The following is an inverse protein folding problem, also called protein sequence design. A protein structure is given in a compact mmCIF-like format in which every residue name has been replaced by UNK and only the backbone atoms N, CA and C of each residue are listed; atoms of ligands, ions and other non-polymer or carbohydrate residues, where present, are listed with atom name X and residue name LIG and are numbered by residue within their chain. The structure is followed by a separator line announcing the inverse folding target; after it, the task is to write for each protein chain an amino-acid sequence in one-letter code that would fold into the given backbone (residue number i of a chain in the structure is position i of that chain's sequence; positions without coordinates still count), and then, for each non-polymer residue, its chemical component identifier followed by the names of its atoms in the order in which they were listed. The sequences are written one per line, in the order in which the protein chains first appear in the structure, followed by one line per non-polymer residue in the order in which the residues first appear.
data_IF_943210247864
#
_entry.id   IF_943210247864
#
_cell.length_a   1.000
_cell.length_b   1.000
_cell.length_c   1.000
_cell.angle_alpha   90.00
_cell.angle_beta   90.00
_cell.angle_gamma   90.00
#
_symmetry.space_group_name_H-M   'P 1'
#
loop_
_entity.id
_entity.type
_entity.pdbx_description
1 polymer ?
#
# COMPACT_ATOMS: atom_id res chain seq x y z
N UNK A 1 -25.16 1.01 2.09
CA UNK A 1 -24.16 0.40 2.05
C UNK A 1 -23.78 0.32 3.01
N UNK A 2 -23.18 -1.01 3.89
CA UNK A 2 -22.92 -1.79 4.98
C UNK A 2 -21.42 -1.50 4.29
N UNK A 3 -20.54 -1.01 5.95
CA UNK A 3 -18.91 -1.15 5.49
C UNK A 3 -18.26 -2.17 5.15
N UNK A 4 -18.66 -3.62 5.08
CA UNK A 4 -18.29 -4.76 4.74
C UNK A 4 -18.79 -4.90 3.56
N UNK A 5 -19.64 -4.00 2.70
CA UNK A 5 -20.10 -4.43 0.95
C UNK A 5 -19.02 -3.20 0.75
N UNK A 6 -18.82 -1.92 1.41
CA UNK A 6 -18.00 -1.29 0.82
C UNK A 6 -16.41 -1.53 0.52
N UNK A 7 -15.92 -2.09 1.63
CA UNK A 7 -14.93 -2.79 1.55
C UNK A 7 -14.28 -3.75 0.61
N UNK A 8 -15.56 -4.78 0.55
CA UNK A 8 -15.60 -5.97 -0.44
C UNK A 8 -15.62 -5.17 -1.98
N UNK A 9 -16.50 -3.95 -2.53
CA UNK A 9 -15.66 -3.32 -3.78
C UNK A 9 -14.53 -3.02 -3.55
N UNK A 10 -14.13 -2.76 -3.25
CA UNK A 10 -12.78 -1.28 -2.80
C UNK A 10 -11.80 -2.68 -2.87
N UNK A 11 -11.95 -3.77 -2.19
CA UNK A 11 -10.61 -5.09 -2.12
C UNK A 11 -10.65 -5.74 -3.94
N UNK A 12 -12.47 -6.04 -4.42
CA UNK A 12 -12.21 -6.42 -6.00
C UNK A 12 -12.19 -5.63 -6.92
N UNK A 13 -12.12 -3.81 -6.82
CA UNK A 13 -11.00 -3.26 -7.57
C UNK A 13 -9.91 -2.89 -8.11
N UNK A 14 -9.16 -3.36 -6.45
CA UNK A 14 -8.00 -3.32 -6.55
C UNK A 14 -7.40 -4.36 -6.91
N UNK A 15 -8.09 -5.86 -6.95
CA UNK A 15 -7.73 -7.10 -7.65
C UNK A 15 -7.92 -6.89 -9.10
N UNK A 16 -8.60 -6.10 -9.49
CA UNK A 16 -8.98 -5.98 -11.24
C UNK A 16 -8.10 -5.10 -11.59
N UNK A 17 -7.20 -4.03 -10.83
CA UNK A 17 -6.48 -3.01 -11.08
C UNK A 17 -4.92 -4.22 -11.08
N UNK A 18 -4.82 -4.94 -9.83
CA UNK A 18 -3.66 -5.85 -9.96
C UNK A 18 -3.62 -6.59 -11.21
N UNK A 19 -4.91 -7.42 -12.09
CA UNK A 19 -4.76 -8.29 -12.82
C UNK A 19 -4.45 -7.65 -13.91
N UNK A 20 -5.20 -5.83 -14.69
CA UNK A 20 -5.04 -5.58 -15.90
C UNK A 20 -3.42 -5.36 -15.95
N UNK A 21 -2.46 -5.10 -14.91
CA UNK A 21 -1.21 -5.08 -14.84
C UNK A 21 -0.30 -6.59 -15.06
N UNK A 22 -0.88 -7.47 -15.06
CA UNK A 22 0.13 -9.00 -15.45
C UNK A 22 0.07 -8.83 -17.00
N UNK A 23 1.43 -9.30 -16.46
CA UNK A 23 2.40 -9.51 -18.18
C UNK A 23 2.87 -7.65 -18.67
N UNK A 24 2.51 -6.85 -18.04
CA UNK A 24 2.85 -5.17 -18.83
C UNK A 24 4.35 -4.53 -18.21
N UNK A 25 4.59 -3.71 -18.84
CA UNK A 25 6.08 -3.78 -17.88
C UNK A 25 6.06 -3.04 -16.71
N UNK A 26 4.80 -3.17 -15.88
CA UNK A 26 4.55 -2.32 -14.75
C UNK A 26 4.28 -4.09 -13.96
N UNK A 27 4.44 -5.06 -14.36
CA UNK A 27 4.00 -6.40 -13.84
C UNK A 27 5.21 -6.71 -12.69
N UNK A 28 5.21 -5.90 -11.73
CA UNK A 28 6.21 -6.43 -10.78
C UNK A 28 5.61 -7.75 -9.62
N UNK A 29 6.71 -7.84 -8.83
CA UNK A 29 6.22 -8.96 -8.22
C UNK A 29 6.54 -8.69 -6.58
N UNK A 30 6.26 -7.13 -6.14
CA UNK A 30 6.44 -6.59 -5.29
C UNK A 30 4.52 -5.71 -5.32
N UNK A 31 4.03 -5.87 -6.14
CA UNK A 31 2.91 -5.39 -6.23
C UNK A 31 1.64 -6.36 -5.44
N UNK A 32 2.19 -7.13 -4.91
CA UNK A 32 0.71 -8.77 -4.77
C UNK A 32 1.33 -8.38 -2.98
N UNK A 33 2.10 -8.04 -2.64
CA UNK A 33 2.24 -7.65 -0.98
C UNK A 33 1.24 -6.02 -1.01
N UNK A 34 1.54 -5.44 -1.87
CA UNK A 34 0.79 -3.54 -1.90
C UNK A 34 -0.70 -4.04 -2.20
N UNK A 35 -0.70 -4.60 -2.85
CA UNK A 35 -2.82 -5.22 -2.99
C UNK A 35 -3.10 -5.43 -1.71
N UNK A 36 -2.35 -6.51 -1.34
CA UNK A 36 -3.42 -7.19 0.03
C UNK A 36 -2.82 -6.07 1.26
N UNK A 37 -1.62 -5.05 1.23
CA UNK A 37 -1.87 -3.85 2.21
C UNK A 37 -3.16 -2.94 2.07
N UNK A 38 -3.12 -2.62 0.93
CA UNK A 38 -4.19 -1.57 0.26
C UNK A 38 -5.64 -2.16 1.04
N UNK A 39 -5.92 -3.59 0.57
CA UNK A 39 -7.72 -3.99 0.95
C UNK A 39 -7.74 -4.02 2.33
N UNK A 40 -6.56 -3.93 3.35
CA UNK A 40 -6.75 -4.14 4.76
C UNK A 40 -6.50 -2.74 5.54
N UNK A 41 -6.32 -1.34 4.54
CA UNK A 41 -6.45 -0.46 4.64
C UNK A 41 -7.83 -0.01 5.42
N UNK A 42 -7.62 0.23 6.92
CA UNK A 42 -9.67 0.60 6.98
C UNK A 42 -9.06 1.78 7.47
N UNK A 43 -9.79 2.51 6.90
CA UNK A 43 -10.47 4.20 7.45
C UNK A 43 -10.68 4.59 8.56
N UNK A 44 -11.51 3.90 9.22
CA UNK A 44 -12.04 4.17 10.67
C UNK A 44 -10.64 3.63 11.99
N UNK A 45 -10.01 3.06 11.21
CA UNK A 45 -8.59 2.51 12.51
C UNK A 45 -7.88 3.37 11.94
N UNK A 46 -7.50 3.63 10.95
CA UNK A 46 -5.87 4.41 10.04
C UNK A 46 -6.55 5.94 10.32
N UNK A 47 -7.57 6.22 9.99
CA UNK A 47 -7.87 7.82 9.40
C UNK A 47 -7.95 8.29 7.62
N UNK A 48 -8.09 6.73 7.07
CA UNK A 48 -7.66 6.71 5.82
C UNK A 48 -7.57 5.57 4.97
N UNK A 49 -8.56 5.23 3.74
CA UNK A 49 -8.81 3.80 3.36
C UNK A 49 -7.79 4.04 1.69
N UNK A 50 -7.78 2.97 1.20
CA UNK A 50 -7.13 3.04 -0.35
C UNK A 50 -7.61 3.96 -1.35
N UNK A 51 -8.78 4.56 -1.40
CA UNK A 51 -9.95 5.33 -2.42
C UNK A 51 -9.66 6.41 -1.80
N UNK A 52 -8.57 6.85 -0.77
CA UNK A 52 -7.85 8.49 -0.23
C UNK A 52 -6.52 8.42 -1.00
N UNK A 53 -6.44 7.31 -1.28
CA UNK A 53 -4.32 7.61 -1.82
C UNK A 53 -4.66 8.07 -3.18
N UNK A 54 -3.52 9.45 -3.17
CA UNK A 54 -3.55 10.14 -4.96
C UNK A 54 -1.75 9.54 -5.31
N UNK A 55 -1.10 9.67 -4.68
CA UNK A 55 -0.54 9.23 -5.37
C UNK A 55 1.17 8.38 -4.59
N UNK A 56 1.68 7.61 -4.84
CA UNK A 56 3.04 7.00 -3.80
C UNK A 56 4.22 7.86 -3.74
N UNK A 57 4.39 8.54 -3.28
CA UNK A 57 5.83 9.51 -2.93
C UNK A 57 7.11 8.22 -3.26
N UNK A 58 7.51 7.72 -2.31
CA UNK A 58 8.29 6.23 -2.15
C UNK A 58 7.87 5.05 -1.88
N UNK A 59 8.12 3.88 -1.86
CA UNK A 59 7.87 2.43 -1.84
C UNK A 59 9.43 1.85 -1.37
N UNK A 60 9.19 0.82 -0.48
CA UNK A 60 10.60 -0.21 -0.23
C UNK A 60 9.49 -1.31 0.27
N UNK A 61 10.59 -2.44 0.28
CA UNK A 61 10.35 -3.92 0.12
C UNK A 61 11.59 -4.56 1.20
N UNK A 62 10.95 -5.58 2.08
CA UNK A 62 11.90 -6.29 2.90
C UNK A 62 12.89 -6.69 2.43
N UNK A 63 13.97 -7.11 3.31
CA UNK A 63 15.34 -7.46 2.96
C UNK A 63 15.28 -9.00 2.04
N UNK A 64 15.89 -9.23 1.11
CA UNK A 64 16.26 -10.63 0.23
C UNK A 64 15.72 -11.85 1.81
N UNK A 65 15.16 -12.23 2.01
CA UNK A 65 14.87 -13.68 2.84
C UNK A 65 13.15 -13.24 3.87
N UNK A 66 12.91 -11.71 3.74
CA UNK A 66 11.78 -11.27 4.27
C UNK A 66 10.81 -10.46 3.26
N UNK A 67 10.59 -11.36 2.13
CA UNK A 67 9.67 -10.85 0.91
C UNK A 67 7.91 -10.00 1.52
N UNK A 68 7.28 -9.83 2.72
CA UNK A 68 6.21 -10.02 3.41
C UNK A 68 6.41 -8.90 4.13
N UNK A 69 7.78 -7.53 4.57
CA UNK A 69 7.91 -6.66 4.66
C UNK A 69 8.24 -5.37 3.51
N UNK A 70 6.85 -4.20 3.87
CA UNK A 70 7.21 -3.44 2.53
C UNK A 70 6.59 -2.43 2.89
N UNK A 71 6.75 -0.69 2.86
CA UNK A 71 5.99 0.20 2.85
C UNK A 71 5.81 1.27 1.47
N UNK A 72 5.20 2.57 2.07
CA UNK A 72 5.24 3.41 1.35
C UNK A 72 5.01 5.02 1.72
N UNK A 73 5.10 5.91 1.17
CA UNK A 73 4.76 6.96 1.71
C UNK A 73 3.73 7.39 0.30
N UNK A 74 2.81 7.92 0.91
CA UNK A 74 2.23 8.42 0.03
C UNK A 74 1.30 9.49 0.29
N UNK A 75 1.03 10.54 -0.62
CA UNK A 75 -0.30 11.77 -0.53
C UNK A 75 -1.35 11.40 -0.34
N UNK A 76 -2.58 12.07 -0.11
CA UNK A 76 -3.94 11.69 0.24
C UNK A 76 -4.51 13.13 -0.97
N UNK A 77 -5.52 12.75 -1.56
CA UNK A 77 -6.69 13.51 -2.04
C UNK A 77 -6.68 14.80 -1.47
N UNK A 78 -6.79 14.89 -0.35
CA UNK A 78 -6.75 16.10 0.41
C UNK A 78 -5.69 17.02 0.62
N UNK A 79 -4.43 16.27 0.31
CA UNK A 79 -2.99 16.55 0.39
C UNK A 79 -2.05 16.96 1.26
N UNK A 80 -3.22 15.74 2.45
CA UNK A 80 -1.84 15.39 2.97
C UNK A 80 -1.05 14.23 3.10
N UNK A 81 -0.33 13.82 3.78
CA UNK A 81 1.21 12.64 3.85
C UNK A 81 0.48 12.03 4.46
N UNK A 82 0.65 10.31 4.27
CA UNK A 82 0.64 8.90 4.77
C UNK A 82 1.62 8.46 4.57
N UNK A 83 1.90 7.55 5.62
CA UNK A 83 2.62 6.47 5.56
C UNK A 83 2.01 5.03 5.84
N UNK A 84 2.58 4.40 5.06
CA UNK A 84 2.00 2.48 5.34
C UNK A 84 3.14 1.50 5.64
N UNK A 85 3.04 0.82 6.26
CA UNK A 85 4.24 -0.34 6.73
C UNK A 85 3.05 -1.67 7.22
N UNK A 86 3.27 -2.21 5.69
CA UNK A 86 2.80 -3.82 5.60
C UNK A 86 3.48 -4.80 6.17
N UNK A 87 3.46 -5.66 6.79
CA UNK A 87 4.33 -6.87 7.77
C UNK A 87 3.50 -8.03 7.73
N UNK A 88 3.85 -9.47 6.95
CA UNK A 88 3.47 -10.45 7.44
C UNK A 88 4.13 -11.58 7.79
N UNK A 89 4.21 -12.07 8.87
CA UNK A 89 4.75 -13.46 9.07
C UNK A 89 4.83 -14.58 8.36
N UNK A 90 6.32 -15.15 8.01
CA UNK A 90 6.01 -16.30 6.93
C UNK A 90 5.43 -16.28 5.48
N UNK A 91 6.03 -15.62 4.76
CA UNK A 91 5.59 -15.98 3.19
C UNK A 91 4.35 -15.73 2.86
N UNK A 92 2.91 -15.26 3.73
CA UNK A 92 1.64 -15.03 3.09
C UNK A 92 1.30 -13.96 4.09
N UNK A 93 -0.07 -13.77 3.94
CA UNK A 93 -1.00 -12.83 4.60
C UNK A 93 -1.59 -13.75 5.82
N UNK A 94 -1.47 -13.64 6.87
CA UNK A 94 -2.66 -14.50 8.24
C UNK A 94 -2.99 -13.25 8.86
N UNK A 95 -4.15 -13.40 9.77
CA UNK A 95 -4.89 -12.32 10.43
C UNK A 95 -3.41 -12.66 12.01
N UNK A 96 -3.01 -13.92 12.00
CA UNK A 96 -2.40 -14.12 13.83
C UNK A 96 -0.52 -13.06 13.61
N UNK A 97 0.00 -13.22 12.36
CA UNK A 97 1.23 -12.83 12.37
C UNK A 97 1.20 -11.66 11.16
N UNK A 98 0.45 -10.67 11.31
CA UNK A 98 0.39 -9.90 9.64
C UNK A 98 -0.15 -8.48 10.61
N UNK A 99 0.62 -7.13 10.80
CA UNK A 99 -0.09 -6.09 10.57
C UNK A 99 0.33 -5.43 9.79
N UNK A 100 -0.12 -3.54 9.66
CA UNK A 100 -0.68 -3.03 9.41
C UNK A 100 -0.39 -1.73 10.11
N UNK A 101 0.80 -1.20 10.13
CA UNK A 101 1.21 0.51 10.63
C UNK A 101 1.03 1.49 9.59
N UNK A 102 -0.11 2.39 9.91
CA UNK A 102 -0.31 3.36 8.88
C UNK A 102 -1.18 4.47 9.75
N UNK A 103 0.01 5.73 9.28
CA UNK A 103 -0.94 6.94 9.77
C UNK A 103 0.05 8.00 8.99
N UNK A 104 -0.75 9.24 9.84
CA UNK A 104 -0.67 10.99 9.02
C UNK A 104 1.06 11.11 10.02
N UNK A 105 1.99 11.58 8.43
CA UNK A 105 3.19 12.07 8.52
C UNK A 105 2.95 13.99 8.92
N UNK A 106 3.90 14.19 9.27
CA UNK A 106 4.13 15.78 9.92
C UNK A 106 4.67 16.59 8.60
N UNK A 107 3.98 18.35 8.78
CA UNK A 107 4.59 18.97 7.22
C UNK A 107 6.10 18.41 7.53
N UNK A 108 7.16 18.27 6.25
CA UNK A 108 8.11 18.12 6.21
C UNK A 108 9.12 16.87 6.28
N UNK A 109 8.38 15.89 7.15
CA UNK A 109 8.60 14.59 7.56
C UNK A 109 8.73 13.37 6.26
N UNK A 110 10.51 13.59 5.98
CA UNK A 110 10.44 12.53 4.97
C UNK A 110 10.02 11.16 4.72
N UNK A 111 10.38 10.21 5.84
CA UNK A 111 10.03 9.28 6.04
C UNK A 111 9.57 9.34 7.65
N UNK A 112 8.60 7.97 8.26
CA UNK A 112 7.86 8.18 9.53
C UNK A 112 8.93 7.73 10.15
N UNK A 113 9.42 7.99 11.55
CA UNK A 113 10.24 7.64 12.57
C UNK A 113 9.09 6.14 12.93
N UNK A 114 9.48 5.47 12.44
CA UNK A 114 8.84 3.76 13.01
C UNK A 114 9.36 3.67 13.79
N UNK A 115 8.60 2.98 15.20
CA UNK A 115 9.09 2.78 16.82
C UNK A 115 10.93 1.54 16.11
N UNK A 116 11.32 1.57 17.24
CA UNK A 116 12.45 0.73 17.35
C UNK A 116 12.20 -0.63 17.13
N UNK A 117 12.83 -1.39 15.84
CA UNK A 117 12.56 -2.88 15.89
C UNK A 117 13.67 -2.98 14.68
N UNK A 118 14.15 -3.95 15.41
CA UNK A 118 15.31 -4.71 14.69
C UNK A 118 15.47 -4.84 13.26
N UNK A 119 15.89 -3.95 12.50
CA UNK A 119 16.22 -4.20 10.80
C UNK A 119 15.52 -3.25 10.10
N UNK A 120 15.58 -2.13 10.47
CA UNK A 120 14.87 -0.76 9.74
C UNK A 120 15.64 -0.24 9.10
N UNK A 121 17.33 -0.36 8.83
CA UNK A 121 18.31 0.40 8.30
C UNK A 121 18.54 0.09 7.24
N UNK A 122 17.85 -0.68 6.41
CA UNK A 122 18.52 -1.21 5.01
C UNK A 122 17.79 -1.15 3.52
N UNK A 123 16.36 -0.29 3.97
CA UNK A 123 15.97 -0.40 2.71
C UNK A 123 15.89 0.49 2.45
N UNK A 124 16.51 0.46 1.35
CA UNK A 124 16.35 1.34 -0.04
C UNK A 124 15.13 1.64 -0.79
N UNK A 125 14.74 2.51 -0.82
CA UNK A 125 13.88 3.19 -1.61
C UNK A 125 13.87 3.24 -3.32
N UNK A 126 12.85 2.60 -3.62
CA UNK A 126 12.77 2.23 -5.40
C UNK A 126 11.84 3.13 -5.98
N UNK A 127 12.23 4.13 -6.50
CA UNK A 127 11.54 4.36 -7.46
C UNK A 127 10.79 4.12 -8.75
N UNK A 128 11.02 2.53 -8.85
CA UNK A 128 10.25 2.04 -10.12
C UNK A 128 9.14 1.52 -9.35
N UNK A 129 9.60 0.83 -8.25
CA UNK A 129 8.54 0.99 -7.15
C UNK A 129 7.31 1.38 -6.88
N UNK A 130 7.72 3.04 -6.54
CA UNK A 130 6.80 3.56 -6.67
C UNK A 130 5.78 4.05 -8.08
N UNK A 131 6.62 3.91 -8.83
CA UNK A 131 5.84 4.09 -10.20
C UNK A 131 4.97 3.32 -10.49
N UNK A 132 5.35 1.58 -10.12
CA UNK A 132 4.24 0.52 -10.54
C UNK A 132 3.40 0.46 -9.57
N UNK A 133 3.46 1.45 -8.51
CA UNK A 133 2.46 1.21 -7.14
C UNK A 133 1.46 2.53 -7.53
N UNK A 134 2.08 3.60 -8.44
CA UNK A 134 0.78 4.63 -8.98
C UNK A 134 0.21 3.90 -10.38
N UNK A 135 1.08 3.42 -11.37
CA UNK A 135 0.18 2.97 -12.30
C UNK A 135 -0.40 1.89 -11.88
N UNK A 136 -0.76 1.17 -10.49
CA UNK A 136 -1.81 0.45 -10.16
C UNK A 136 -2.57 1.43 -9.61
N UNK A 137 -2.48 2.31 -8.91
CA UNK A 137 -3.48 3.50 -8.30
C UNK A 137 -4.24 4.31 -9.43
N UNK A 138 -3.48 4.60 -9.97
CA UNK A 138 -4.41 5.31 -11.88
C UNK A 138 -5.18 4.06 -12.15
N UNK A 139 -5.10 2.99 -12.65
CA UNK A 139 -5.83 1.92 -12.81
C UNK A 139 -7.33 1.54 -11.77
N UNK A 140 -6.82 1.85 -10.52
CA UNK A 140 -8.00 1.73 -9.56
C UNK A 140 -8.71 3.12 -9.48
N UNK A 141 -8.68 4.21 -9.31
CA UNK A 141 -9.10 5.55 -9.70
C UNK A 141 -10.38 5.62 -10.85
N UNK A 142 -9.54 5.02 -11.93
CA UNK A 142 -10.23 5.08 -13.45
C UNK A 142 -11.18 4.51 -13.68
N UNK A 143 -11.33 3.39 -12.65
CA UNK A 143 -12.42 2.37 -12.86
C UNK A 143 -13.77 2.90 -11.56
N UNK A 144 -13.39 3.93 -10.80
CA UNK A 144 -14.64 4.90 -10.19
C UNK A 144 -15.77 5.45 -11.35
N UNK A 145 -15.24 5.64 -12.60
CA UNK A 145 -15.86 6.58 -13.93
C UNK A 145 -16.68 5.51 -14.62
N UNK A 146 -16.34 3.92 -14.91
CA UNK A 146 -17.23 3.15 -14.99
C UNK A 146 -18.73 2.87 -14.55
N UNK A 147 -19.97 3.06 -15.55
CA UNK A 147 -21.20 2.61 -14.82
C UNK A 147 -21.34 1.20 -14.49
#
# INVERSE_FOLDING_TARGET
MSKAASDEIVAGKLLAARRALRGTEWDGNDLDHFVQVLCRLDADRHGFGANDLLAVEAAWMGTAGEPWSGGFVARLKDGRRVHVDGRAGHSHWSEEDSDIEAGLLDDGEQHPELGARDGWQAHACDDAMARRLNELLDRFDAREGEP
#
